data_IF_352108439022
#
_entry.id   IF_352108439022
#
_cell.length_a   1.000
_cell.length_b   1.000
_cell.length_c   1.000
_cell.angle_alpha   90.00
_cell.angle_beta   90.00
_cell.angle_gamma   90.00
#
_symmetry.space_group_name_H-M   'P 1'
#
loop_
_entity.id
_entity.type
_entity.pdbx_description
1 polymer ?
#
# COMPACT_ATOMS: atom_id res chain seq x y z
N UNK A 1 -10.99 18.28 -0.51
CA UNK A 1 -9.73 19.27 0.33
C UNK A 1 -8.57 19.09 0.43
N UNK A 2 -8.33 20.70 -0.54
CA UNK A 2 -6.79 20.60 -0.61
C UNK A 2 -6.03 20.81 0.17
N UNK A 3 -4.95 20.40 1.35
CA UNK A 3 -4.21 20.41 2.19
C UNK A 3 -3.10 21.44 1.53
N UNK A 4 -2.78 22.86 1.77
CA UNK A 4 -1.96 23.97 1.18
C UNK A 4 -0.70 23.33 1.00
N UNK A 5 0.05 23.80 0.55
CA UNK A 5 1.37 23.64 -0.07
C UNK A 5 2.32 24.16 1.86
N UNK A 6 1.49 25.27 2.09
CA UNK A 6 2.57 25.80 3.39
C UNK A 6 2.30 24.59 4.37
N UNK A 7 0.88 24.00 4.91
CA UNK A 7 0.67 22.56 5.62
C UNK A 7 2.15 21.63 5.26
N UNK A 8 2.04 21.03 4.15
CA UNK A 8 3.39 20.14 3.89
C UNK A 8 4.59 20.32 4.05
N UNK A 9 4.95 22.02 4.19
CA UNK A 9 6.03 22.62 4.04
C UNK A 9 6.76 22.31 5.80
N UNK A 10 5.89 22.74 6.37
CA UNK A 10 5.82 22.19 7.54
C UNK A 10 6.02 20.66 8.34
N UNK A 11 5.21 19.90 7.17
CA UNK A 11 5.53 18.55 7.78
C UNK A 11 6.71 18.05 7.37
N UNK A 12 7.23 18.60 6.26
CA UNK A 12 8.37 18.40 5.67
C UNK A 12 9.56 18.20 6.72
N UNK A 13 9.79 19.59 6.39
CA UNK A 13 10.45 20.47 7.57
C UNK A 13 10.54 19.34 8.55
N UNK A 14 9.57 19.28 9.58
CA UNK A 14 9.79 18.36 10.72
C UNK A 14 10.38 17.17 10.42
N UNK A 15 9.82 16.45 9.20
CA UNK A 15 9.79 15.06 9.09
C UNK A 15 11.74 14.28 8.70
N UNK A 16 12.05 15.57 8.20
CA UNK A 16 13.40 15.79 8.10
C UNK A 16 14.32 16.21 9.33
N UNK A 17 13.52 16.93 10.34
CA UNK A 17 14.35 16.64 11.62
C UNK A 17 14.05 15.25 12.53
N UNK A 18 13.84 13.98 11.41
CA UNK A 18 13.60 12.80 12.76
C UNK A 18 12.00 12.86 13.06
N UNK A 19 11.35 13.45 12.70
CA UNK A 19 9.88 13.81 13.57
C UNK A 19 9.33 13.18 12.84
N UNK A 20 8.81 11.81 13.36
CA UNK A 20 8.40 10.50 12.77
C UNK A 20 6.35 10.70 12.68
N UNK A 21 6.41 11.34 14.00
CA UNK A 21 4.60 11.57 13.80
C UNK A 21 4.17 12.90 12.45
N UNK A 22 5.43 13.72 12.17
CA UNK A 22 5.09 14.54 11.07
C UNK A 22 4.92 13.81 9.56
N UNK A 23 6.00 12.98 9.31
CA UNK A 23 6.21 11.84 8.42
C UNK A 23 4.59 11.16 8.37
N UNK A 24 3.94 10.66 9.19
CA UNK A 24 2.82 9.91 9.56
C UNK A 24 2.13 10.71 8.88
N UNK A 25 1.38 12.13 9.65
CA UNK A 25 0.52 12.82 8.86
C UNK A 25 0.85 12.80 7.33
N UNK A 26 2.23 12.79 6.43
CA UNK A 26 2.47 13.10 5.23
C UNK A 26 1.95 11.97 4.65
N UNK A 27 2.02 10.44 5.42
CA UNK A 27 1.53 9.42 4.73
C UNK A 27 0.05 9.19 4.41
N UNK A 28 -0.90 9.99 5.96
CA UNK A 28 -2.24 9.52 5.97
C UNK A 28 -3.01 10.62 4.90
N UNK A 29 -2.19 11.53 4.79
CA UNK A 29 -2.65 12.22 4.07
C UNK A 29 -2.70 12.01 2.67
N UNK A 30 -1.54 11.34 2.08
CA UNK A 30 -1.22 10.72 0.63
C UNK A 30 -1.89 9.35 0.40
N UNK A 31 -1.59 8.47 1.63
CA UNK A 31 -2.48 6.93 1.28
C UNK A 31 -3.23 6.66 0.04
N UNK A 32 -4.51 7.29 -0.10
CA UNK A 32 -5.78 7.38 -0.78
C UNK A 32 -4.81 7.35 -2.50
N UNK A 33 -4.28 8.32 -2.44
CA UNK A 33 -4.28 8.87 -3.47
C UNK A 33 -2.79 7.97 -4.24
N UNK A 34 -2.00 7.86 -3.82
CA UNK A 34 -1.08 6.58 -3.76
C UNK A 34 -1.35 5.51 -4.26
N UNK A 35 -1.97 5.06 -2.96
CA UNK A 35 -3.25 3.08 -3.80
C UNK A 35 -3.83 3.61 -4.91
N UNK A 36 -4.50 4.27 -5.38
CA UNK A 36 -5.49 4.79 -6.37
C UNK A 36 -4.00 4.84 -7.53
N UNK A 37 -3.11 5.51 -7.29
CA UNK A 37 -1.96 5.92 -8.74
C UNK A 37 -1.37 4.51 -9.00
N UNK A 38 -0.92 3.61 -7.84
CA UNK A 38 -0.41 2.38 -7.79
C UNK A 38 -1.28 1.58 -8.79
N UNK A 39 -2.74 1.43 -7.98
CA UNK A 39 -3.89 0.81 -8.63
C UNK A 39 -4.27 0.53 -9.89
N UNK A 40 -4.13 1.88 -10.48
CA UNK A 40 -4.13 2.45 -12.03
C UNK A 40 -2.95 1.42 -12.95
N UNK A 41 -1.83 1.18 -12.41
CA UNK A 41 -0.46 0.51 -13.00
C UNK A 41 -0.43 -0.85 -12.59
N UNK A 42 -1.29 -1.46 -11.54
CA UNK A 42 -0.88 -3.18 -11.35
C UNK A 42 -1.92 -3.16 -11.61
N UNK A 43 -3.25 -3.03 -11.54
CA UNK A 43 -4.27 -3.84 -11.29
C UNK A 43 -4.89 -4.86 -10.41
N UNK A 44 -4.04 -4.43 -9.40
CA UNK A 44 -4.07 -5.37 -8.60
C UNK A 44 -4.42 -4.82 -7.10
N UNK A 45 -5.42 -5.03 -6.52
CA UNK A 45 -5.20 -4.22 -5.09
C UNK A 45 -4.08 -4.93 -3.89
N UNK A 46 -3.22 -5.64 -3.86
CA UNK A 46 -2.24 -6.34 -3.70
C UNK A 46 -1.13 -5.79 -3.88
N UNK A 47 -1.15 -5.76 -5.20
CA UNK A 47 0.23 -4.95 -5.97
C UNK A 47 0.11 -3.81 -5.57
N UNK A 48 -0.78 -2.80 -5.64
CA UNK A 48 -0.57 -1.57 -5.08
C UNK A 48 -0.47 -1.27 -3.67
N UNK A 49 -1.29 -2.03 -2.76
CA UNK A 49 -0.93 -2.04 -1.24
C UNK A 49 0.81 -2.11 -1.61
N UNK A 50 1.44 -2.89 -1.97
CA UNK A 50 2.85 -3.46 -1.23
C UNK A 50 3.62 -2.25 -2.35
N UNK A 51 2.90 -1.64 -3.38
CA UNK A 51 3.91 -0.47 -4.27
C UNK A 51 3.88 0.56 -3.62
N UNK A 52 2.50 0.57 -2.79
CA UNK A 52 2.46 2.38 -2.07
C UNK A 52 3.50 2.60 -0.81
N UNK A 53 3.22 1.31 0.07
CA UNK A 53 3.99 1.01 0.92
C UNK A 53 5.38 1.35 0.87
N UNK A 54 5.89 0.71 -0.18
CA UNK A 54 7.24 -0.10 -0.72
C UNK A 54 7.74 2.22 -1.60
N UNK A 55 6.86 2.50 -1.69
CA UNK A 55 6.92 3.84 -2.34
C UNK A 55 7.14 4.78 -1.00
N UNK A 56 6.23 4.96 0.15
CA UNK A 56 6.33 5.46 1.13
C UNK A 56 7.44 5.42 1.93
N UNK A 57 8.22 3.73 1.99
CA UNK A 57 9.07 3.58 2.44
C UNK A 57 10.69 4.26 1.65
N UNK A 58 10.99 4.46 0.37
CA UNK A 58 11.29 5.02 -0.30
C UNK A 58 11.65 6.65 -0.29
N UNK A 59 10.32 7.02 -0.05
CA UNK A 59 10.23 8.53 -0.04
C UNK A 59 10.71 9.04 1.24
N UNK A 60 10.53 8.48 2.74
CA UNK A 60 10.97 8.56 3.62
C UNK A 60 12.67 8.85 3.73
N UNK A 61 13.19 7.90 2.94
CA UNK A 61 14.66 7.48 2.80
C UNK A 61 15.28 8.91 2.05
N UNK A 62 14.45 9.26 1.23
CA UNK A 62 14.88 10.34 0.04
C UNK A 62 14.50 11.71 0.61
N UNK A 63 13.40 11.81 1.84
CA UNK A 63 12.90 12.83 2.20
C UNK A 63 13.64 14.34 2.45
N UNK A 64 14.94 13.66 3.45
CA UNK A 64 16.07 14.68 3.46
C UNK A 64 16.67 15.37 2.23
N UNK A 65 16.40 14.99 1.39
CA UNK A 65 17.26 15.72 0.13
C UNK A 65 15.98 16.58 -0.34
N UNK A 66 14.79 16.05 -0.33
CA UNK A 66 13.40 17.08 -0.95
C UNK A 66 13.94 18.59 -0.43
N UNK A 67 13.39 19.81 -1.80
CA UNK A 67 13.95 20.73 -1.38
C UNK A 67 12.49 21.18 -0.86
N UNK A 68 12.53 22.32 0.21
CA UNK A 68 11.45 22.59 0.66
C UNK A 68 10.51 24.16 -0.67
N UNK A 69 9.73 23.64 -0.22
CA UNK A 69 8.75 24.97 -1.46
C UNK A 69 8.57 24.20 -2.90
N UNK A 70 9.04 22.83 -3.06
CA UNK A 70 8.45 21.88 -4.09
C UNK A 70 7.24 21.47 -3.55
N UNK A 71 6.38 20.85 -4.52
CA UNK A 71 5.32 20.05 -4.87
C UNK A 71 5.60 18.76 -4.09
N UNK A 72 5.45 18.29 -2.78
CA UNK A 72 5.32 16.79 -2.32
C UNK A 72 4.34 15.81 -3.18
N UNK A 73 3.45 16.31 -3.76
CA UNK A 73 2.00 15.58 -4.39
C UNK A 73 2.84 14.55 -5.51
N UNK A 74 3.19 15.47 -6.26
CA UNK A 74 3.51 14.78 -8.00
C UNK A 74 5.06 13.71 -7.35
N UNK A 75 5.81 14.50 -6.70
CA UNK A 75 7.36 13.74 -6.00
C UNK A 75 6.91 12.30 -5.46
N UNK A 76 6.56 12.46 -4.51
CA UNK A 76 5.63 11.13 -3.72
C UNK A 76 5.05 10.15 -4.91
N UNK A 77 4.11 10.96 -5.37
CA UNK A 77 3.54 10.18 -6.56
C UNK A 77 4.74 9.22 -7.82
N UNK A 78 5.00 10.33 -8.17
CA UNK A 78 6.58 9.51 -9.23
C UNK A 78 6.94 8.24 -8.49
N UNK A 79 7.84 8.71 -6.30
CA UNK A 79 7.94 7.18 -6.52
C UNK A 79 7.16 5.83 -6.43
N UNK A 80 5.97 6.35 -6.08
CA UNK A 80 5.23 4.83 -5.93
C UNK A 80 4.54 4.52 -7.54
N UNK A 81 4.73 5.28 -8.73
CA UNK A 81 4.20 5.05 -9.53
C UNK A 81 5.69 3.92 -10.31
N UNK A 82 7.07 4.54 -9.70
CA UNK A 82 7.85 3.84 -10.01
C UNK A 82 8.08 2.15 -9.50
N UNK A 83 7.50 2.34 -8.01
CA UNK A 83 7.74 1.14 -7.14
C UNK A 83 6.29 0.19 -8.17
N UNK A 84 5.15 0.86 -8.68
CA UNK A 84 4.25 -0.01 -9.14
C UNK A 84 4.89 -0.69 -10.47
N UNK A 85 5.40 0.18 -11.00
CA UNK A 85 5.97 -0.37 -12.46
C UNK A 85 6.57 -1.45 -12.50
N UNK A 86 7.88 -1.05 -11.82
CA UNK A 86 8.89 -2.09 -10.87
C UNK A 86 8.25 -3.60 -10.64
N UNK A 87 6.94 -3.81 -10.11
CA UNK A 87 5.94 -4.72 -9.29
C UNK A 87 5.59 -5.67 -10.59
N UNK A 88 5.25 -4.76 -11.52
CA UNK A 88 4.50 -5.68 -13.00
C UNK A 88 5.75 -5.65 -13.39
N UNK A 89 6.57 -4.80 -13.87
CA UNK A 89 7.97 -6.23 -14.72
C UNK A 89 7.92 -6.85 -13.96
N UNK A 90 8.16 -7.41 -12.71
CA UNK A 90 8.65 -8.28 -12.14
C UNK A 90 7.60 -9.50 -12.32
N UNK A 91 6.18 -9.11 -12.51
CA UNK A 91 5.07 -9.96 -11.83
C UNK A 91 5.62 -10.74 -13.65
N UNK A 92 5.78 -10.36 -14.90
CA UNK A 92 5.61 -10.47 -15.99
C UNK A 92 7.21 -11.22 -16.31
N UNK A 93 8.18 -11.21 -15.70
CA UNK A 93 9.52 -11.75 -15.41
C UNK A 93 9.38 -13.38 -14.83
N UNK A 94 8.53 -13.29 -13.53
CA UNK A 94 7.96 -14.08 -12.75
C UNK A 94 7.13 -15.45 -13.20
N UNK A 95 6.39 -14.45 -14.15
CA UNK A 95 4.91 -15.44 -14.86
C UNK A 95 5.73 -16.14 -16.35
N UNK A 96 7.01 -15.35 -16.79
CA UNK A 96 7.83 -16.04 -18.10
C UNK A 96 8.10 -17.07 -18.03
N UNK A 97 9.48 -17.10 -16.33
CA UNK A 97 9.73 -18.49 -15.74
C UNK A 97 8.77 -19.33 -15.55
N UNK A 98 7.55 -18.75 -15.12
CA UNK A 98 6.70 -20.26 -14.77
C UNK A 98 6.02 -20.95 -15.45
N UNK A 99 5.77 -20.13 -16.97
CA UNK A 99 5.45 -20.55 -17.78
C UNK A 99 6.90 -21.48 -18.70
N UNK A 100 7.89 -20.97 -18.72
CA UNK A 100 9.00 -21.78 -19.51
C UNK A 100 9.55 -23.28 -17.84
N UNK A 101 9.00 -23.37 -17.02
CA UNK A 101 9.77 -24.08 -16.42
C UNK A 101 8.31 -25.43 -16.42
N UNK A 102 7.05 -24.56 -16.54
CA UNK A 102 5.91 -25.65 -16.57
C UNK A 102 6.10 -26.19 -18.22
N UNK A 103 6.52 -25.34 -19.30
CA UNK A 103 7.09 -25.97 -20.72
C UNK A 103 7.97 -26.86 -20.87
N UNK A 104 8.97 -27.10 -19.69
CA UNK A 104 10.21 -27.69 -19.01
C UNK A 104 9.71 -29.29 -18.60
N UNK A 105 8.71 -29.41 -18.23
CA UNK A 105 8.18 -30.67 -17.39
C UNK A 105 7.45 -31.42 -18.25
N UNK A 106 7.82 -32.35 -18.65
CA UNK A 106 7.47 -33.51 -19.32
C UNK A 106 7.17 -34.55 -18.51
N UNK A 107 5.48 -34.77 -18.86
CA UNK A 107 5.03 -36.03 -18.35
C UNK A 107 5.65 -37.34 -17.91
N UNK A 108 6.84 -37.60 -17.05
CA UNK A 108 7.51 -38.63 -16.54
C UNK A 108 9.09 -38.20 -15.93
N UNK A 109 9.02 -36.47 -15.81
CA UNK A 109 10.15 -36.43 -14.35
C UNK A 109 9.53 -36.63 -13.19
N UNK A 110 9.85 -37.41 -12.41
CA UNK A 110 9.61 -37.98 -11.08
C UNK A 110 9.27 -36.45 -10.25
N UNK A 111 8.12 -36.55 -9.37
CA UNK A 111 7.34 -35.85 -8.37
C UNK A 111 8.26 -35.93 -7.84
N UNK A 112 8.47 -34.90 -6.75
CA UNK A 112 9.50 -34.73 -5.50
C UNK A 112 8.55 -35.05 -4.45
N UNK A 113 8.86 -36.82 -3.57
CA UNK A 113 8.30 -37.06 -2.66
C UNK A 113 7.20 -36.56 -1.58
N UNK A 114 6.03 -37.16 -1.32
CA UNK A 114 5.23 -36.34 -0.36
C UNK A 114 5.62 -36.15 1.09
N UNK A 115 6.77 -36.47 1.60
CA UNK A 115 7.56 -36.85 2.64
C UNK A 115 7.62 -35.16 2.71
N UNK A 116 8.50 -34.18 1.41
CA UNK A 116 8.72 -33.07 1.39
C UNK A 116 7.68 -32.23 1.64
N UNK A 117 6.29 -32.11 1.64
CA UNK A 117 5.42 -31.13 1.13
C UNK A 117 4.75 -31.34 2.51
N UNK A 118 4.66 -32.35 3.74
CA UNK A 118 4.18 -31.74 4.31
C UNK A 118 4.72 -31.23 5.85
N UNK A 119 5.44 -30.49 5.76
CA UNK A 119 6.12 -29.30 6.73
C UNK A 119 5.43 -27.64 6.12
N UNK A 120 4.97 -27.82 5.15
CA UNK A 120 4.14 -26.35 4.72
C UNK A 120 2.89 -26.29 5.14
N UNK A 121 2.24 -27.27 5.57
CA UNK A 121 0.78 -27.35 6.35
C UNK A 121 0.56 -27.14 7.94
N UNK A 122 0.87 -26.21 8.48
CA UNK A 122 0.14 -25.86 9.81
C UNK A 122 0.06 -24.49 9.76
N UNK A 123 -1.02 -24.24 9.99
CA UNK A 123 -1.79 -22.89 10.99
C UNK A 123 -3.13 -22.02 9.94
N UNK A 124 -3.17 -22.17 9.29
CA UNK A 124 -4.07 -22.10 7.99
C UNK A 124 -5.48 -21.53 9.27
N UNK A 125 -5.64 -20.59 9.90
CA UNK A 125 -6.42 -19.76 11.21
C UNK A 125 -6.37 -18.53 10.68
N UNK A 126 -7.77 -18.21 11.11
CA UNK A 126 -8.59 -16.83 11.40
C UNK A 126 -8.93 -15.82 10.30
N UNK A 127 -10.12 -15.80 9.60
CA UNK A 127 -10.97 -14.90 9.61
C UNK A 127 -10.17 -13.26 9.81
N UNK A 128 -10.72 -12.92 8.61
CA UNK A 128 -10.88 -11.33 7.87
C UNK A 128 -10.46 -10.43 8.89
N UNK A 129 -9.68 -9.64 8.83
CA UNK A 129 -8.99 -8.53 9.52
C UNK A 129 -8.03 -7.72 9.23
N UNK A 130 -8.51 -6.91 8.52
CA UNK A 130 -7.44 -5.65 7.74
C UNK A 130 -6.47 -4.85 8.65
N UNK A 131 -5.64 -4.70 9.13
CA UNK A 131 -4.55 -4.15 9.46
C UNK A 131 -3.11 -4.02 9.82
N UNK A 132 -2.54 -2.99 8.77
CA UNK A 132 -0.73 -3.17 8.45
C UNK A 132 -0.21 -2.93 9.69
N UNK A 133 -0.52 -1.60 10.24
CA UNK A 133 1.07 -0.73 11.08
C UNK A 133 0.84 -0.41 12.52
N UNK A 134 -0.15 -1.99 13.07
CA UNK A 134 -0.47 -1.79 14.55
C UNK A 134 0.22 -2.77 15.61
N UNK A 135 1.51 -3.09 15.40
CA UNK A 135 2.13 -4.11 15.97
C UNK A 135 3.50 -4.49 15.64
N UNK A 136 4.42 -3.26 16.15
CA UNK A 136 5.62 -4.22 17.25
C UNK A 136 6.28 -2.89 17.58
N UNK A 137 6.63 -2.79 19.04
CA UNK A 137 7.48 -1.58 19.11
C UNK A 137 8.97 -1.52 18.85
N UNK A 138 8.85 -0.51 18.25
CA UNK A 138 9.75 0.66 18.26
C UNK A 138 10.19 1.58 17.24
N UNK A 139 8.98 1.81 15.80
CA UNK A 139 9.06 2.64 15.02
C UNK A 139 8.05 3.53 15.15
N UNK A 140 8.01 4.38 14.20
CA UNK A 140 6.95 5.31 14.56
C UNK A 140 5.40 5.02 14.30
N UNK A 141 4.66 5.31 14.63
CA UNK A 141 3.57 4.52 14.91
C UNK A 141 1.99 5.58 14.49
N UNK A 142 2.13 5.27 12.95
CA UNK A 142 1.24 5.47 12.28
C UNK A 142 -0.30 5.26 12.54
N UNK A 143 -1.50 6.33 13.01
CA UNK A 143 -2.83 5.86 13.57
C UNK A 143 -3.80 5.35 11.68
N UNK A 144 -4.91 4.97 12.33
CA UNK A 144 -6.08 4.44 10.61
C UNK A 144 -7.06 5.26 10.85
N UNK A 145 -6.87 6.05 9.42
CA UNK A 145 -7.52 7.70 9.58
C UNK A 145 -9.05 7.26 8.55
N UNK A 146 -9.81 6.27 8.61
CA UNK A 146 -11.08 6.34 7.69
C UNK A 146 -11.95 5.27 8.77
N UNK A 147 -12.76 6.35 9.43
CA UNK A 147 -13.58 5.69 10.09
C UNK A 147 -15.01 5.29 9.01
N UNK A 148 -15.45 4.16 9.65
CA UNK A 148 -16.83 3.65 8.98
C UNK A 148 -17.81 5.06 8.56
N UNK A 149 -18.58 4.83 7.29
CA UNK A 149 -19.69 5.41 6.70
C UNK A 149 -20.74 4.47 7.48
N UNK A 150 -21.23 4.91 8.47
CA UNK A 150 -22.33 4.16 8.59
C UNK A 150 -23.22 4.91 8.32
N UNK A 151 -23.82 4.24 7.16
CA UNK A 151 -25.12 4.45 6.08
C UNK A 151 -26.42 4.00 7.36
N UNK A 152 -27.20 4.89 8.21
CA UNK A 152 -28.25 4.74 9.22
C UNK A 152 -28.91 5.91 9.84
N UNK A 153 -29.81 6.67 8.55
CA UNK A 153 -30.46 7.72 8.87
C UNK A 153 -31.86 7.43 8.29
N UNK A 154 -32.55 6.72 9.01
CA UNK A 154 -34.13 7.14 8.84
C UNK A 154 -34.90 8.10 8.79
N UNK A 155 -36.16 8.21 7.55
CA UNK A 155 -37.12 8.89 7.76
C UNK A 155 -36.98 10.32 6.91
N UNK A 156 -37.94 10.18 6.08
CA UNK A 156 -38.48 11.06 5.48
C UNK A 156 -40.29 10.76 5.15
N UNK A 157 -41.14 11.46 6.00
CA UNK A 157 -42.55 11.46 5.41
C UNK A 157 -42.89 11.76 4.62
N UNK A 158 -43.87 11.30 4.06
CA UNK A 158 -44.68 11.78 3.01
C UNK A 158 -46.68 11.18 3.55
N UNK A 159 -47.10 11.98 3.93
CA UNK A 159 -48.42 12.92 3.48
C UNK A 159 -49.41 12.16 3.27
N UNK A 160 -50.51 12.51 3.45
CA UNK A 160 -51.74 13.42 3.28
C UNK A 160 -52.31 11.92 2.26
N UNK A 161 -54.01 11.28 2.60
CA UNK A 161 -55.07 11.65 2.54
C UNK A 161 -55.63 10.38 2.03
N UNK A 162 -56.94 10.05 2.68
CA UNK A 162 -58.12 9.88 2.22
C UNK A 162 -59.20 9.31 3.74
#
# INVERSE_FOLDING_TARGET
MEGRPKDDSVLIARAQRGDTAAYEEIVQRYQQIAFRTAYVITGSSADAEDAAQEGFVKAYRALDRFRLGADLRPWLLRIVANEARNRVRSSGRRHQLELRLTEGFRPGDAAPSPEAVAVAADGLTSNNSWQPWRRRSNGPQLLPIYGEVSSEGGRSARADGA
#
